data_IF_096495671006
#
_entry.id   IF_096495671006
#
_cell.length_a   1.000
_cell.length_b   1.000
_cell.length_c   1.000
_cell.angle_alpha   90.00
_cell.angle_beta   90.00
_cell.angle_gamma   90.00
#
_symmetry.space_group_name_H-M   'P 1'
#
loop_
_entity.id
_entity.type
_entity.pdbx_description
1 polymer ?
#
# COMPACT_ATOMS: atom_id res chain seq x y z
N UNK A 1 -7.36 -3.74 -14.68
CA UNK A 1 -6.02 -4.33 -15.82
C UNK A 1 -5.00 -4.03 -14.89
N UNK A 2 -4.09 -4.77 -14.69
CA UNK A 2 -3.01 -4.70 -14.28
C UNK A 2 -1.71 -4.56 -15.26
N UNK A 3 -1.38 -3.84 -15.14
CA UNK A 3 -0.80 -2.98 -16.41
C UNK A 3 0.77 -4.27 -16.65
N UNK A 4 1.55 -4.64 -15.32
CA UNK A 4 2.54 -5.26 -15.34
C UNK A 4 2.17 -6.37 -14.05
N UNK A 5 3.10 -7.20 -14.34
CA UNK A 5 2.94 -8.28 -12.95
C UNK A 5 3.43 -8.09 -11.31
N UNK A 6 2.45 -8.11 -10.77
CA UNK A 6 2.89 -7.59 -9.43
C UNK A 6 4.03 -8.05 -8.97
N UNK A 7 4.71 -6.66 -8.30
CA UNK A 7 6.33 -6.99 -7.70
C UNK A 7 6.21 -7.40 -6.44
N UNK A 8 6.36 -8.46 -5.98
CA UNK A 8 6.48 -9.19 -4.66
C UNK A 8 7.15 -8.47 -3.46
N UNK A 9 6.69 -7.69 -2.27
CA UNK A 9 6.95 -7.14 -1.21
C UNK A 9 7.31 -8.27 -0.08
N UNK A 10 6.83 -8.38 0.47
CA UNK A 10 7.34 -9.63 1.89
C UNK A 10 5.94 -9.91 2.40
N UNK A 11 5.96 -11.23 2.87
CA UNK A 11 5.15 -12.20 3.18
C UNK A 11 3.87 -12.34 2.26
N UNK A 12 4.18 -12.03 0.85
CA UNK A 12 3.20 -12.62 -0.13
C UNK A 12 2.17 -11.59 -0.36
N UNK A 13 2.47 -10.36 0.28
CA UNK A 13 2.25 -8.92 -0.36
C UNK A 13 2.72 -8.17 -1.29
N UNK A 14 1.75 -8.03 -2.42
CA UNK A 14 2.47 -7.79 -3.31
C UNK A 14 1.56 -6.09 -4.29
N UNK A 15 2.94 -5.58 -4.61
CA UNK A 15 2.48 -4.17 -5.40
C UNK A 15 1.96 -4.62 -7.13
N UNK A 16 1.06 -3.70 -7.45
CA UNK A 16 0.46 -3.97 -8.51
C UNK A 16 0.00 -2.60 -9.51
N UNK A 17 0.69 -2.06 -11.30
CA UNK A 17 0.27 -1.25 -11.48
C UNK A 17 -1.21 -0.97 -11.64
N UNK A 18 -1.81 -0.21 -11.81
CA UNK A 18 -3.50 -0.60 -12.34
C UNK A 18 -3.35 1.06 -13.42
N UNK A 19 -3.44 0.53 -14.55
CA UNK A 19 -4.12 1.38 -15.79
C UNK A 19 -4.53 2.78 -15.31
N UNK A 20 -3.91 3.90 -15.59
CA UNK A 20 -4.40 5.00 -15.40
C UNK A 20 -4.39 5.78 -13.65
N UNK A 21 -3.86 4.51 -12.90
CA UNK A 21 -4.72 4.62 -11.53
C UNK A 21 -3.58 4.79 -10.26
N UNK A 22 -2.13 4.75 -10.45
CA UNK A 22 -1.24 4.92 -9.52
C UNK A 22 -1.05 3.29 -8.97
N UNK A 23 -0.40 3.39 -8.08
CA UNK A 23 -0.34 1.65 -7.40
C UNK A 23 -1.35 1.05 -6.58
N UNK A 24 -0.96 -0.13 -6.23
CA UNK A 24 -2.52 -0.88 -5.65
C UNK A 24 -1.52 -1.97 -4.61
N UNK A 25 -2.57 -1.90 -3.54
CA UNK A 25 -1.43 -2.80 -2.94
C UNK A 25 -2.57 -4.52 -2.57
N UNK A 26 -1.68 -5.40 -2.68
CA UNK A 26 -2.55 -6.84 -2.60
C UNK A 26 -1.42 -7.50 -1.15
N UNK A 27 -2.70 -7.99 -0.41
CA UNK A 27 -2.54 -8.96 0.33
C UNK A 27 -2.28 -9.88 -0.24
N UNK A 28 -1.78 -11.09 0.76
CA UNK A 28 -1.95 -12.39 -0.14
C UNK A 28 -3.10 -13.12 0.10
N UNK A 29 -3.15 -13.89 -1.33
CA UNK A 29 -4.29 -14.31 -1.64
C UNK A 29 -5.02 -15.59 -0.71
N UNK A 30 -6.02 -14.79 0.49
CA UNK A 30 -7.03 -15.74 1.26
C UNK A 30 -7.55 -16.37 0.23
N UNK A 31 -7.79 -18.04 0.11
CA UNK A 31 -8.49 -18.63 -0.40
C UNK A 31 -9.91 -18.47 -0.11
N UNK A 32 -10.88 -17.91 -0.39
CA UNK A 32 -12.44 -17.81 -0.15
C UNK A 32 -13.12 -19.55 -0.83
N UNK A 33 -14.13 -19.97 -0.69
CA UNK A 33 -14.12 -21.87 -0.70
C UNK A 33 -14.48 -21.70 -2.32
N UNK A 34 -14.27 -20.15 -3.47
CA UNK A 34 -14.61 -20.32 -4.80
C UNK A 34 -13.10 -20.29 -5.68
N UNK A 35 -11.90 -19.90 -4.60
CA UNK A 35 -11.11 -20.25 -5.46
C UNK A 35 -10.53 -19.05 -6.26
N UNK A 36 -10.61 -18.10 -5.82
CA UNK A 36 -9.94 -16.63 -6.12
C UNK A 36 -9.94 -15.44 -4.80
N UNK A 37 -8.98 -15.00 -4.35
CA UNK A 37 -9.01 -13.56 -4.92
C UNK A 37 -8.23 -13.05 -4.02
N UNK A 38 -7.11 -11.91 -4.55
CA UNK A 38 -5.97 -11.13 -3.62
C UNK A 38 -7.16 -9.79 -3.05
N UNK A 39 -7.17 -10.12 -2.05
CA UNK A 39 -7.88 -8.86 -1.14
C UNK A 39 -6.93 -7.42 -1.31
N UNK A 40 -7.56 -6.66 -1.84
CA UNK A 40 -7.20 -5.11 -2.15
C UNK A 40 -6.82 -4.42 -0.88
N UNK A 41 -5.83 -4.20 -0.18
CA UNK A 41 -5.00 -3.66 0.82
C UNK A 41 -5.37 -1.85 0.99
N UNK A 42 -4.83 -1.92 0.02
CA UNK A 42 -4.59 -0.50 -0.17
C UNK A 42 -5.02 -0.28 -1.95
N UNK A 43 -5.93 0.81 -2.20
CA UNK A 43 -6.87 0.88 -3.23
C UNK A 43 -5.91 1.68 -4.16
N UNK A 44 -5.91 2.02 -5.35
CA UNK A 44 -5.39 2.15 -6.52
C UNK A 44 -4.98 4.18 -6.12
N UNK A 45 -3.66 4.42 -5.70
CA UNK A 45 -3.55 5.62 -5.52
C UNK A 45 -2.08 5.57 -4.61
N UNK A 46 -1.46 4.54 -4.20
CA UNK A 46 -0.21 4.61 -3.59
C UNK A 46 0.86 4.90 -4.45
N UNK A 47 1.46 6.75 -3.62
CA UNK A 47 2.50 6.89 -4.26
C UNK A 47 3.69 7.01 -3.28
N UNK A 48 3.77 6.48 -2.10
CA UNK A 48 5.11 5.94 -1.62
C UNK A 48 4.81 4.85 -0.16
N UNK A 49 5.94 4.01 -0.45
CA UNK A 49 6.29 2.80 -0.38
C UNK A 49 7.32 2.11 0.58
N UNK A 50 7.13 1.71 1.80
CA UNK A 50 8.32 1.38 2.50
C UNK A 50 8.27 -0.67 2.83
N UNK A 51 9.01 -1.02 2.84
CA UNK A 51 8.86 -2.04 3.26
C UNK A 51 10.06 -3.37 4.10
N UNK A 52 10.12 -3.90 5.16
CA UNK A 52 10.79 -4.86 5.39
C UNK A 52 10.30 -6.06 5.44
N UNK A 53 11.03 -7.32 6.24
CA UNK A 53 10.06 -8.32 6.65
C UNK A 53 8.90 -8.67 7.40
N UNK A 54 8.81 -7.34 8.02
CA UNK A 54 7.62 -7.18 9.17
C UNK A 54 6.55 -6.72 8.60
N UNK A 55 6.97 -5.22 8.42
CA UNK A 55 5.94 -4.19 8.18
C UNK A 55 5.80 -3.86 6.41
N UNK A 56 4.85 -3.22 5.81
CA UNK A 56 4.77 -2.27 4.85
C UNK A 56 3.87 -0.86 5.34
N UNK A 57 4.61 0.12 5.16
CA UNK A 57 4.68 1.53 5.47
C UNK A 57 4.08 2.15 4.06
N UNK A 58 2.39 2.22 3.92
CA UNK A 58 2.02 3.66 2.29
C UNK A 58 2.07 4.47 2.48
N UNK A 59 1.87 5.42 1.87
CA UNK A 59 1.27 6.66 1.36
C UNK A 59 0.48 6.44 0.51
N UNK A 60 -0.74 6.88 0.75
CA UNK A 60 -1.96 7.06 -0.46
C UNK A 60 -2.36 8.10 -0.69
N UNK A 61 -2.74 8.95 -1.86
CA UNK A 61 -3.49 10.12 -2.18
C UNK A 61 -4.75 9.52 -2.72
N UNK A 62 -5.72 9.82 -1.43
CA UNK A 62 -7.19 9.63 -1.90
C UNK A 62 -7.83 10.07 -3.41
N UNK A 63 -8.45 8.86 -4.24
CA UNK A 63 -8.78 9.44 -5.21
C UNK A 63 -10.18 9.95 -5.02
N UNK A 64 -10.80 11.26 -5.93
CA UNK A 64 -12.27 11.93 -5.42
C UNK A 64 -13.12 10.85 -5.87
N UNK A 65 -14.45 11.34 -6.05
CA UNK A 65 -15.72 10.17 -6.58
C UNK A 65 -16.04 9.89 -7.60
N UNK A 66 -15.10 11.14 -8.78
CA UNK A 66 -15.32 10.94 -9.89
C UNK A 66 -14.28 9.95 -10.67
N UNK A 67 -14.57 9.64 -12.21
CA UNK A 67 -13.81 8.92 -12.96
C UNK A 67 -12.94 9.91 -13.42
N UNK A 68 -11.92 9.72 -12.87
CA UNK A 68 -10.59 10.72 -13.81
C UNK A 68 -10.16 11.80 -13.07
N UNK A 69 -10.71 12.18 -11.61
CA UNK A 69 -10.39 12.58 -10.58
C UNK A 69 -8.82 12.60 -10.54
N UNK A 70 -8.10 13.90 -9.82
CA UNK A 70 -6.47 13.67 -9.92
C UNK A 70 -6.83 13.20 -8.19
N UNK A 71 -5.91 12.46 -7.95
CA UNK A 71 -5.41 11.95 -6.63
C UNK A 71 -5.38 13.45 -5.85
N UNK A 72 -6.37 13.19 -4.42
CA UNK A 72 -5.81 14.60 -3.66
C UNK A 72 -4.48 14.64 -2.48
N UNK A 73 -3.50 15.20 -3.08
CA UNK A 73 -1.92 15.39 -2.89
C UNK A 73 -2.39 16.16 -1.52
N UNK A 74 -3.25 17.06 -1.28
CA UNK A 74 -3.17 17.89 0.28
C UNK A 74 -3.84 17.22 1.05
N UNK A 75 -4.59 16.39 1.09
CA UNK A 75 -4.76 15.23 2.28
C UNK A 75 -4.23 13.23 2.31
N UNK A 76 -3.02 13.66 2.17
CA UNK A 76 -2.68 12.00 2.26
C UNK A 76 -2.89 11.35 3.10
N UNK A 77 -3.26 10.06 3.23
CA UNK A 77 -3.70 8.80 4.00
C UNK A 77 -2.99 7.83 4.06
N UNK A 78 -2.01 7.23 5.29
CA UNK A 78 -1.38 6.56 5.74
C UNK A 78 -1.65 5.01 5.86
N UNK A 79 -1.05 4.23 6.13
CA UNK A 79 -1.29 2.72 5.97
C UNK A 79 0.07 2.02 6.70
N UNK A 80 -0.28 1.31 7.75
CA UNK A 80 0.52 0.00 7.95
C UNK A 80 -0.10 -1.02 8.34
N UNK A 81 0.68 -1.56 7.36
CA UNK A 81 0.62 -3.40 7.31
C UNK A 81 1.56 -4.31 8.66
N UNK A 82 0.97 -4.64 9.44
CA UNK A 82 1.42 -5.21 10.08
C UNK A 82 1.47 -7.25 9.36
N UNK A 83 2.83 -7.25 8.52
CA UNK A 83 2.85 -8.99 7.70
C UNK A 83 2.68 -10.10 8.62
N UNK A 84 3.13 -10.33 9.80
CA UNK A 84 2.96 -11.40 10.22
C UNK A 84 1.71 -11.67 10.96
N UNK A 85 0.84 -10.77 11.42
CA UNK A 85 -0.72 -10.78 12.17
C UNK A 85 -1.72 -10.04 10.66
N UNK A 86 -0.90 -9.64 9.37
CA UNK A 86 -2.23 -9.44 8.23
C UNK A 86 -2.90 -8.05 8.91
N UNK A 87 -2.51 -7.89 9.98
CA UNK A 87 -3.29 -6.60 10.84
C UNK A 87 -2.79 -4.89 10.16
N UNK A 88 -3.89 -4.02 9.39
CA UNK A 88 -3.64 -2.83 9.00
C UNK A 88 -4.44 -2.19 9.32
N UNK A 89 -3.07 -0.94 9.67
CA UNK A 89 -4.10 0.46 10.15
C UNK A 89 -4.12 1.13 9.00
N UNK A 90 -5.37 1.58 8.81
CA UNK A 90 -5.66 2.24 7.88
C UNK A 90 -5.90 3.78 7.86
N UNK A 91 -6.21 4.46 6.78
CA UNK A 91 -6.34 5.53 6.61
C UNK A 91 -5.86 6.78 7.78
N UNK A 92 -5.05 6.86 8.11
CA UNK A 92 -4.09 7.08 8.93
C UNK A 92 -3.96 8.88 8.64
N UNK A 93 -4.14 9.50 10.00
CA UNK A 93 -3.17 11.32 9.58
C UNK A 93 -1.73 10.74 9.60
N UNK A 94 -0.50 11.71 9.17
CA UNK A 94 0.57 11.69 9.11
C UNK A 94 0.94 11.44 10.82
N UNK A 95 0.05 12.55 11.84
CA UNK A 95 0.62 12.51 13.17
C UNK A 95 0.11 10.69 14.16
N UNK A 96 -0.91 10.29 13.01
CA UNK A 96 -1.78 9.06 13.68
C UNK A 96 -0.90 8.03 13.52
N UNK A 97 0.25 8.01 11.81
CA UNK A 97 1.02 7.11 11.32
C UNK A 97 2.13 7.03 12.40
N UNK A 98 2.92 8.38 12.90
CA UNK A 98 4.28 8.54 13.77
C UNK A 98 3.91 7.75 15.12
N UNK A 99 3.15 7.87 15.30
CA UNK A 99 2.18 7.65 16.70
C UNK A 99 1.96 6.28 16.86
N UNK A 100 1.81 5.75 15.66
CA UNK A 100 1.69 3.67 15.81
C UNK A 100 2.86 3.36 14.72
N UNK A 101 3.36 4.49 13.74
CA UNK A 101 4.98 3.77 14.00
C UNK A 101 6.06 3.34 15.09
N UNK A 102 6.16 4.78 16.08
CA UNK A 102 6.89 4.41 17.01
C UNK A 102 5.90 3.39 18.07
N UNK A 103 4.65 3.28 18.55
CA UNK A 103 4.05 2.07 19.34
C UNK A 103 4.54 1.11 18.91
N UNK A 104 4.29 0.67 17.36
CA UNK A 104 5.19 -0.76 16.97
C UNK A 104 5.94 -1.09 16.70
N UNK A 105 7.38 -0.02 17.50
CA UNK A 105 8.38 0.11 17.22
C UNK A 105 8.92 -0.77 15.65
N UNK A 106 8.52 0.52 15.00
CA UNK A 106 8.59 0.03 13.10
C UNK A 106 10.40 1.16 13.21
N UNK A 107 11.30 0.79 12.53
CA UNK A 107 12.39 1.38 12.25
C UNK A 107 12.72 2.22 11.85
N UNK A 108 13.43 3.47 11.67
CA UNK A 108 13.35 4.29 10.78
C UNK A 108 14.26 3.83 9.49
N UNK A 109 14.74 3.00 9.56
CA UNK A 109 15.87 2.53 8.64
C UNK A 109 14.49 2.02 7.27
N UNK A 110 13.52 1.78 7.85
CA UNK A 110 12.32 1.48 6.22
C UNK A 110 12.19 2.63 5.82
N UNK A 111 12.92 2.60 4.25
CA UNK A 111 13.09 3.91 3.21
C UNK A 111 12.03 3.76 2.02
N UNK A 112 11.26 5.20 2.53
CA UNK A 112 9.28 5.26 1.60
C UNK A 112 10.24 5.43 0.09
N UNK A 113 9.66 5.02 -0.61
CA UNK A 113 10.15 4.67 -2.29
C UNK A 113 9.24 5.38 -2.91
N UNK A 114 9.38 5.84 -4.26
CA UNK A 114 7.98 6.27 -4.56
C UNK A 114 7.40 5.14 -5.72
N UNK A 115 6.13 5.49 -6.36
CA UNK A 115 5.75 5.13 -7.42
C UNK A 115 6.89 3.99 -8.69
N UNK A 116 7.36 5.45 -9.36
CA UNK A 116 8.40 5.22 -10.31
C UNK A 116 9.42 4.61 -9.77
N UNK A 117 10.48 4.91 -8.63
CA UNK A 117 11.22 3.93 -8.05
C UNK A 117 10.79 2.11 -7.97
N UNK A 118 9.82 1.96 -7.76
CA UNK A 118 9.57 0.83 -7.88
C UNK A 118 9.39 -0.13 -9.11
N UNK A 119 8.61 0.94 -10.16
CA UNK A 119 8.40 0.27 -11.26
C UNK A 119 9.01 0.98 -13.27
N UNK A 120 9.78 1.66 -12.30
CA UNK A 120 10.50 2.88 -13.16
C UNK A 120 11.83 1.96 -13.92
N UNK A 121 11.54 1.13 -14.52
CA UNK A 121 12.41 0.45 -15.83
C UNK A 121 11.29 0.22 -16.79
#
# INVERSE_FOLDING_TARGET
MIERDPTELSGGYSLGRVFLGGLKLYAPPYVDDQGENYPIVVDPAVVLIGWDEEFILVEQHPLGDWIGDRPDSSNPRWHIVVVSTGEVYSDLSYESFLSHREALGIPDTIEMRSAYEVYGE
#
